data_IF_716050986730
#
_entry.id   IF_716050986730
#
_cell.length_a   1.000
_cell.length_b   1.000
_cell.length_c   1.000
_cell.angle_alpha   90.00
_cell.angle_beta   90.00
_cell.angle_gamma   90.00
#
_symmetry.space_group_name_H-M   'P 1'
#
loop_
_entity.id
_entity.type
_entity.pdbx_description
1 polymer ?
#
# COMPACT_ATOMS: atom_id res chain seq x y z
N UNK A 1 -14.52 0.68 21.01
CA UNK A 1 -14.02 -0.69 20.66
C UNK A 1 -13.95 -1.49 22.26
N UNK A 2 -14.57 -2.72 22.19
CA UNK A 2 -14.21 -3.33 23.13
C UNK A 2 -12.56 -3.59 23.23
N UNK A 3 -12.51 -3.05 24.95
CA UNK A 3 -10.60 -3.79 24.69
C UNK A 3 -10.64 -5.27 24.49
N UNK A 4 -10.82 -6.06 24.68
CA UNK A 4 -10.91 -7.50 24.34
C UNK A 4 -10.74 -7.46 23.32
N UNK A 5 -11.06 -6.89 22.07
CA UNK A 5 -11.19 -6.78 20.53
C UNK A 5 -9.58 -6.73 20.04
N UNK A 6 -8.87 -5.94 20.64
CA UNK A 6 -7.61 -5.69 20.40
C UNK A 6 -6.42 -6.79 19.84
N UNK A 7 -6.46 -7.46 20.27
CA UNK A 7 -5.42 -8.50 20.07
C UNK A 7 -6.10 -9.36 18.58
N UNK A 8 -7.14 -9.39 18.22
CA UNK A 8 -7.83 -9.52 17.00
C UNK A 8 -7.54 -8.52 16.15
N UNK A 9 -7.83 -7.84 16.46
CA UNK A 9 -7.25 -6.59 15.36
C UNK A 9 -5.66 -6.13 14.64
N UNK A 10 -5.08 -6.93 15.83
CA UNK A 10 -4.09 -6.70 15.58
C UNK A 10 -3.09 -7.91 14.83
N UNK A 11 -3.95 -9.17 15.25
CA UNK A 11 -3.31 -10.27 14.12
C UNK A 11 -3.79 -10.40 13.11
N UNK A 12 -4.85 -9.61 12.79
CA UNK A 12 -5.74 -9.34 11.10
C UNK A 12 -4.45 -8.87 10.45
N UNK A 13 -3.27 -8.40 10.51
CA UNK A 13 -2.49 -7.43 9.71
C UNK A 13 -1.23 -7.93 9.80
N UNK A 14 -0.31 -8.28 8.74
CA UNK A 14 1.05 -8.28 8.74
C UNK A 14 1.73 -7.04 9.22
N UNK A 15 2.58 -6.73 9.54
CA UNK A 15 3.49 -5.36 9.57
C UNK A 15 5.12 -5.39 9.34
N UNK A 16 5.34 -4.62 9.12
CA UNK A 16 6.96 -4.72 7.77
C UNK A 16 8.01 -4.38 9.12
N UNK A 17 9.52 -4.82 9.29
CA UNK A 17 10.12 -4.45 9.62
C UNK A 17 10.52 -3.37 8.83
N UNK A 18 12.25 -2.44 9.54
CA UNK A 18 12.43 -1.37 8.69
C UNK A 18 13.09 -2.23 6.71
N UNK A 19 13.78 -2.91 6.98
CA UNK A 19 14.38 -3.79 5.97
C UNK A 19 13.04 -4.17 5.18
N UNK A 20 12.15 -4.50 5.13
CA UNK A 20 11.05 -4.69 4.59
C UNK A 20 10.28 -3.39 3.97
N UNK A 21 9.92 -2.48 4.93
CA UNK A 21 9.83 -1.23 3.96
C UNK A 21 10.14 -0.64 3.11
N UNK A 22 12.01 -0.46 3.16
CA UNK A 22 12.66 -0.63 2.39
C UNK A 22 12.32 -1.11 0.87
N UNK A 23 12.03 -2.44 1.27
CA UNK A 23 12.06 -3.35 -0.06
C UNK A 23 10.96 -2.86 -0.67
N UNK A 24 9.66 -2.90 0.01
CA UNK A 24 8.23 -2.69 -0.75
C UNK A 24 8.27 -1.22 -0.97
N UNK A 25 8.69 0.12 -0.71
CA UNK A 25 8.64 1.44 -1.10
C UNK A 25 9.64 1.35 -2.46
N UNK A 26 10.27 0.96 -2.89
CA UNK A 26 11.16 0.70 -3.81
C UNK A 26 10.99 0.07 -4.61
N UNK A 27 9.86 -0.90 -4.56
CA UNK A 27 9.03 -1.30 -6.32
C UNK A 27 7.57 -1.87 -6.38
N UNK A 28 7.67 -3.01 -5.02
CA UNK A 28 6.04 -3.06 -4.88
C UNK A 28 4.95 -2.35 -4.69
N UNK A 29 5.15 -1.10 -3.96
CA UNK A 29 4.32 -0.43 -3.36
C UNK A 29 3.75 0.66 -4.90
N UNK A 30 4.50 0.64 -6.06
CA UNK A 30 4.24 1.55 -7.07
C UNK A 30 3.11 0.72 -8.08
N UNK A 31 3.74 -0.65 -8.04
CA UNK A 31 2.88 -1.43 -8.45
C UNK A 31 1.11 -1.98 -7.99
N UNK A 32 1.88 -1.99 -6.79
CA UNK A 32 -0.21 -2.25 -6.13
C UNK A 32 -0.54 -0.92 -6.27
N UNK A 33 -0.35 0.54 -6.04
CA UNK A 33 -1.28 1.57 -6.91
C UNK A 33 -1.29 1.41 -8.22
N UNK A 34 -0.64 1.03 -9.35
CA UNK A 34 -1.34 1.16 -10.90
C UNK A 34 -2.38 -0.61 -10.56
N UNK A 35 -2.35 -1.17 -9.84
CA UNK A 35 -3.09 -2.17 -10.12
C UNK A 35 -4.50 -1.93 -9.53
N UNK A 36 -4.32 -1.29 -8.71
CA UNK A 36 -5.31 -0.87 -7.64
C UNK A 36 -6.21 0.01 -8.61
N UNK A 37 -5.61 1.34 -9.09
CA UNK A 37 -5.84 2.09 -10.03
C UNK A 37 -6.86 1.38 -11.23
N UNK A 38 -6.45 0.26 -11.59
CA UNK A 38 -6.73 0.18 -12.84
C UNK A 38 -8.11 -0.60 -12.57
N UNK A 39 -7.89 -1.56 -11.57
CA UNK A 39 -9.33 -1.93 -11.27
C UNK A 39 -10.54 -1.13 -11.05
N UNK A 40 -10.14 0.60 -9.93
CA UNK A 40 -11.03 1.04 -9.69
C UNK A 40 -11.36 1.82 -11.49
N UNK A 41 -10.89 1.83 -11.86
CA UNK A 41 -10.80 2.17 -13.30
C UNK A 41 -11.99 1.67 -14.28
N UNK A 42 -11.61 0.32 -13.97
CA UNK A 42 -12.52 -1.10 -14.84
C UNK A 42 -14.10 -1.23 -13.69
N UNK A 43 -14.05 -0.76 -12.86
CA UNK A 43 -15.77 -0.16 -11.71
C UNK A 43 -16.22 0.93 -11.92
N UNK A 44 -15.43 1.82 -12.68
CA UNK A 44 -15.74 2.76 -13.19
C UNK A 44 -15.63 4.03 -11.99
N UNK A 45 -14.79 3.86 -10.99
CA UNK A 45 -14.70 4.88 -9.92
C UNK A 45 -13.77 5.76 -10.20
N UNK A 46 -13.06 5.77 -11.21
CA UNK A 46 -12.09 6.89 -11.24
C UNK A 46 -12.14 6.29 -12.94
N UNK A 47 -12.07 8.16 -13.76
CA UNK A 47 -12.52 8.13 -15.19
C UNK A 47 -10.75 7.60 -15.82
N UNK A 48 -9.46 8.09 -15.34
CA UNK A 48 -8.22 8.05 -15.85
C UNK A 48 -7.44 7.51 -15.06
N UNK A 49 -6.30 6.97 -15.27
CA UNK A 49 -5.18 6.40 -14.53
C UNK A 49 -3.95 6.51 -15.37
N UNK A 50 -2.71 6.57 -14.78
CA UNK A 50 -1.21 6.66 -14.74
C UNK A 50 -0.89 5.19 -14.82
N UNK A 51 0.12 5.10 -16.15
CA UNK A 51 1.23 3.35 -15.71
C UNK A 51 2.21 3.95 -15.08
N UNK A 52 2.07 5.01 -14.51
CA UNK A 52 3.95 5.24 -13.14
C UNK A 52 3.09 5.89 -12.40
N UNK A 53 2.76 5.44 -10.75
CA UNK A 53 2.95 6.23 -9.85
C UNK A 53 4.06 6.36 -8.51
N UNK A 54 5.49 6.49 -9.39
CA UNK A 54 6.37 6.18 -8.71
C UNK A 54 6.89 7.56 -7.81
N UNK A 55 6.27 8.52 -8.63
CA UNK A 55 6.22 10.02 -7.94
C UNK A 55 5.23 10.20 -6.54
N UNK A 56 4.46 9.05 -5.86
CA UNK A 56 3.73 9.47 -4.64
C UNK A 56 4.45 8.26 -4.24
N UNK A 57 5.18 7.36 -4.09
CA UNK A 57 6.20 6.54 -3.23
C UNK A 57 7.50 6.87 -3.30
N UNK A 58 7.96 6.92 -1.63
CA UNK A 58 10.15 7.52 -1.65
C UNK A 58 9.89 6.43 -0.07
N UNK A 59 11.41 5.56 -0.79
CA UNK A 59 11.87 4.69 0.65
C UNK A 59 12.93 5.84 1.23
N UNK A 60 13.07 7.43 1.18
CA UNK A 60 13.62 8.13 1.52
C UNK A 60 14.10 8.82 3.01
N UNK A 61 12.72 8.37 4.24
CA UNK A 61 12.42 8.58 5.07
C UNK A 61 12.28 7.35 6.13
N UNK A 62 12.67 6.43 5.51
CA UNK A 62 12.82 4.96 6.20
C UNK A 62 14.48 4.63 6.36
N UNK A 63 15.09 4.60 7.61
CA UNK A 63 16.75 4.22 7.35
C UNK A 63 16.29 3.77 8.95
#
# INVERSE_FOLDING_TARGET
MPEGDVPGLVKGNTYLTPQQQTAELTGPVNKAIIDTAQFLKEQGKVPAVANDYSQYVTSRFVQ
#
